data_IF_505779532889
#
_entry.id   IF_505779532889
#
_cell.length_a   1.000
_cell.length_b   1.000
_cell.length_c   1.000
_cell.angle_alpha   90.00
_cell.angle_beta   90.00
_cell.angle_gamma   90.00
#
_symmetry.space_group_name_H-M   'P 1'
#
loop_
_entity.id
_entity.type
_entity.pdbx_description
1 polymer ?
#
# COMPACT_ATOMS: atom_id res chain seq x y z
N UNK A 1 48.00 24.91 18.41
CA UNK A 1 46.85 23.58 18.98
C UNK A 1 46.09 23.85 17.64
N UNK A 2 46.03 23.01 16.58
CA UNK A 2 45.40 22.89 15.33
C UNK A 2 44.03 22.35 15.66
N UNK A 3 42.85 22.83 15.70
CA UNK A 3 41.76 22.16 15.68
C UNK A 3 41.12 21.73 14.05
N UNK A 4 41.38 20.64 13.29
CA UNK A 4 40.35 20.64 12.09
C UNK A 4 39.31 19.79 12.88
N UNK A 5 38.39 19.73 12.97
CA UNK A 5 37.56 18.28 13.33
C UNK A 5 35.97 18.70 12.10
N UNK A 6 35.95 18.26 11.18
CA UNK A 6 34.05 18.10 10.35
C UNK A 6 33.46 19.25 10.10
N UNK A 7 33.59 19.32 8.93
CA UNK A 7 32.39 19.48 8.04
C UNK A 7 31.72 18.05 8.33
N UNK A 8 30.84 18.41 9.17
CA UNK A 8 29.66 17.19 8.35
C UNK A 8 28.81 18.08 7.79
N UNK A 9 28.54 17.44 6.79
CA UNK A 9 27.88 17.93 5.34
C UNK A 9 26.86 17.02 6.24
N UNK A 10 25.00 17.38 6.45
CA UNK A 10 24.35 16.75 6.85
C UNK A 10 24.23 15.75 6.02
N UNK A 11 24.49 14.41 5.50
CA UNK A 11 23.71 13.69 4.97
C UNK A 11 22.68 13.86 4.52
N UNK A 12 21.77 14.41 3.76
CA UNK A 12 20.78 14.43 3.39
C UNK A 12 20.57 12.89 3.34
N UNK A 13 19.52 12.16 3.77
CA UNK A 13 18.97 11.28 4.01
C UNK A 13 18.04 10.93 2.98
N UNK A 14 18.66 9.84 2.18
CA UNK A 14 17.53 9.77 0.81
C UNK A 14 16.55 10.13 0.95
N UNK A 15 15.88 11.55 0.43
CA UNK A 15 14.47 11.41 0.33
C UNK A 15 13.75 10.52 0.27
N UNK A 16 13.07 10.12 1.20
CA UNK A 16 12.16 9.17 1.14
C UNK A 16 11.23 9.42 0.08
N UNK A 17 11.32 8.31 -1.06
CA UNK A 17 10.62 8.52 -2.31
C UNK A 17 8.99 7.99 -2.25
N UNK A 18 8.70 8.82 -2.92
CA UNK A 18 7.22 8.04 -3.00
C UNK A 18 6.82 7.06 -3.56
N UNK A 19 6.58 6.10 -2.76
CA UNK A 19 6.29 4.49 -3.42
C UNK A 19 5.16 4.21 -3.47
N UNK A 20 5.03 4.11 -5.23
CA UNK A 20 3.92 3.72 -5.44
C UNK A 20 3.68 2.00 -6.26
N UNK A 21 2.64 0.97 -5.81
CA UNK A 21 2.58 -0.59 -6.61
C UNK A 21 1.44 -0.69 -6.97
N UNK A 22 0.69 -1.06 -8.35
CA UNK A 22 -0.35 -1.30 -8.76
C UNK A 22 0.05 -3.25 -8.81
N UNK A 23 -1.08 -3.08 -8.52
CA UNK A 23 -1.23 -5.08 -8.33
C UNK A 23 -2.85 -5.26 -8.88
N UNK A 24 -2.85 -6.63 -9.48
CA UNK A 24 -4.06 -7.37 -9.80
C UNK A 24 -4.10 -8.18 -8.67
N UNK A 25 -5.23 -8.69 -7.76
CA UNK A 25 -5.35 -9.56 -6.79
C UNK A 25 -6.01 -10.59 -7.35
N UNK A 26 -6.48 -10.38 -8.54
CA UNK A 26 -7.68 -11.91 -9.08
C UNK A 26 -8.39 -12.17 -8.22
N UNK A 27 -9.46 -11.01 -7.56
CA UNK A 27 -10.41 -11.59 -6.44
C UNK A 27 -9.57 -12.51 -5.19
N UNK A 28 -8.57 -12.83 -5.20
CA UNK A 28 -7.79 -13.90 -4.48
C UNK A 28 -7.97 -13.67 -2.79
N UNK A 29 -8.97 -14.38 -2.19
CA UNK A 29 -8.56 -13.58 -0.27
C UNK A 29 -6.89 -14.40 0.01
N UNK A 30 -6.20 -15.66 -0.47
CA UNK A 30 -4.85 -15.38 -0.53
C UNK A 30 -3.92 -14.45 -0.89
N UNK A 31 -4.13 -14.16 -1.75
CA UNK A 31 -3.32 -12.53 -2.16
C UNK A 31 -3.93 -11.63 -1.57
N UNK A 32 -5.31 -11.04 -1.04
CA UNK A 32 -5.49 -10.19 -0.04
C UNK A 32 -4.55 -10.17 1.22
N UNK A 33 -5.20 -11.52 2.09
CA UNK A 33 -4.08 -12.03 3.35
C UNK A 33 -3.32 -11.50 3.56
N UNK A 34 -2.14 -11.67 2.14
CA UNK A 34 -0.50 -11.17 2.39
C UNK A 34 -0.19 -9.76 1.62
N UNK A 35 -1.17 -8.83 1.20
CA UNK A 35 -1.27 -7.68 0.68
C UNK A 35 -0.66 -6.58 1.53
N UNK A 36 -1.53 -7.07 3.18
CA UNK A 36 -0.87 -6.05 4.44
C UNK A 36 0.36 -6.19 4.60
N UNK A 37 1.37 -7.43 4.61
CA UNK A 37 2.49 -6.98 4.48
C UNK A 37 3.29 -7.01 3.87
N UNK A 38 3.06 -6.86 1.99
CA UNK A 38 3.97 -6.37 1.26
C UNK A 38 4.23 -4.65 1.53
N UNK A 39 2.69 -4.36 1.38
CA UNK A 39 2.54 -3.21 2.52
C UNK A 39 3.48 -3.03 3.06
N UNK A 40 3.62 -2.83 4.45
CA UNK A 40 4.66 -2.58 5.62
C UNK A 40 6.26 -2.86 5.17
N UNK A 41 6.11 -3.89 4.75
CA UNK A 41 8.07 -4.28 3.96
C UNK A 41 8.71 -3.31 3.42
N UNK A 42 7.46 -2.80 2.20
CA UNK A 42 7.99 -2.03 1.44
C UNK A 42 8.03 -0.60 1.63
N UNK A 43 7.11 -0.70 2.23
CA UNK A 43 6.53 1.56 2.86
C UNK A 43 6.18 1.69 1.98
N UNK A 44 4.78 1.39 1.33
CA UNK A 44 4.36 1.68 0.06
C UNK A 44 3.65 3.14 0.80
N UNK A 45 3.52 4.07 -0.15
CA UNK A 45 2.59 5.17 0.33
C UNK A 45 1.38 5.09 -0.47
N UNK A 46 0.94 4.28 -1.93
CA UNK A 46 0.02 4.00 -2.48
C UNK A 46 -0.11 3.02 -2.97
N UNK A 47 -0.87 2.40 -2.98
CA UNK A 47 -1.02 0.85 -3.75
C UNK A 47 -2.83 0.83 -4.64
N UNK A 48 -1.83 0.91 -5.90
CA UNK A 48 -3.44 0.81 -7.06
C UNK A 48 -4.16 -0.78 -7.08
N UNK A 49 -4.90 -1.04 -6.76
CA UNK A 49 -5.65 -2.65 -6.42
C UNK A 49 -6.65 -2.68 -7.57
N UNK A 50 -6.42 -3.70 -8.46
CA UNK A 50 -7.35 -4.29 -9.48
C UNK A 50 -7.87 -5.24 -9.08
N UNK A 51 -9.29 -5.98 -9.36
CA UNK A 51 -10.12 -7.21 -8.87
C UNK A 51 -9.57 -7.51 -7.19
N UNK A 52 -9.77 -6.14 -6.42
CA UNK A 52 -9.71 -6.84 -4.90
C UNK A 52 -10.51 -8.09 -4.60
N UNK A 53 -10.23 -8.62 -3.39
CA UNK A 53 -10.55 -9.70 -2.62
C UNK A 53 -11.15 -8.27 -1.83
N UNK A 54 -12.69 -8.89 -2.01
CA UNK A 54 -13.95 -7.49 -0.99
C UNK A 54 -15.07 -9.09 -0.46
N UNK A 55 -15.59 -8.52 0.66
CA UNK A 55 -16.82 -9.48 1.46
C UNK A 55 -17.68 -8.51 1.42
N UNK A 56 -18.88 -9.17 1.46
CA UNK A 56 -20.30 -8.61 1.42
C UNK A 56 -20.63 -8.18 0.06
N UNK A 57 -21.74 -8.79 -0.83
CA UNK A 57 -22.02 -8.71 -2.00
C UNK A 57 -22.96 -6.83 -1.95
N UNK A 58 -23.52 -6.57 -1.15
CA UNK A 58 -24.55 -5.59 -1.39
C UNK A 58 -23.42 -4.02 -0.38
N UNK A 59 -22.50 -4.34 0.04
CA UNK A 59 -21.65 -3.30 0.81
C UNK A 59 -20.29 -3.89 0.53
N UNK A 60 -19.88 -3.81 -0.57
CA UNK A 60 -18.59 -4.60 -0.42
C UNK A 60 -17.46 -3.68 0.79
N UNK A 61 -16.54 -4.55 1.42
CA UNK A 61 -15.87 -4.13 2.32
C UNK A 61 -14.39 -4.85 1.45
N UNK A 62 -13.10 -3.94 1.58
CA UNK A 62 -11.72 -4.43 1.02
C UNK A 62 -11.09 -5.21 2.43
N UNK A 63 -10.75 -6.53 2.75
CA UNK A 63 -10.27 -6.80 4.02
C UNK A 63 -8.79 -6.34 3.90
N UNK A 64 -8.06 -6.64 5.25
CA UNK A 64 -6.43 -7.08 5.48
C UNK A 64 -6.15 -5.60 5.33
N UNK A 65 -6.44 -4.56 5.26
CA UNK A 65 -6.01 -3.00 5.34
C UNK A 65 -5.08 -2.63 6.57
N UNK A 66 -3.89 -2.93 6.48
CA UNK A 66 -2.98 -2.64 7.43
C UNK A 66 -3.16 -0.94 8.28
N UNK A 67 -3.09 -1.53 9.69
CA UNK A 67 -3.79 -0.13 10.40
C UNK A 67 -2.53 0.77 10.03
N UNK A 68 -3.01 2.35 9.76
CA UNK A 68 -2.63 3.91 9.60
C UNK A 68 -3.17 3.79 7.70
N UNK A 69 -3.38 2.39 6.86
CA UNK A 69 -4.06 3.40 5.65
C UNK A 69 -5.62 3.20 5.32
N UNK A 70 -6.11 3.78 4.57
CA UNK A 70 -7.33 3.77 4.09
C UNK A 70 -7.75 3.46 2.39
N UNK A 71 -8.55 2.78 2.71
CA UNK A 71 -9.35 2.07 1.35
C UNK A 71 -10.30 2.69 0.39
N UNK A 72 -10.27 3.61 -0.72
CA UNK A 72 -11.43 3.99 -1.26
C UNK A 72 -11.43 2.64 -1.91
N UNK A 73 -12.88 2.45 -2.78
CA UNK A 73 -12.96 1.85 -4.14
C UNK A 73 -14.16 1.92 -4.89
N UNK A 74 -14.37 1.11 -5.91
CA UNK A 74 -15.21 1.31 -6.90
C UNK A 74 -15.92 -0.13 -7.39
N UNK A 75 -16.59 -0.70 -6.09
CA UNK A 75 -17.16 -2.10 -6.18
C UNK A 75 -18.47 -1.71 -6.73
N UNK A 76 -18.86 -2.92 -7.09
CA UNK A 76 -20.88 -3.25 -6.70
C UNK A 76 -21.07 -4.55 -6.39
N UNK A 77 -21.99 -5.32 -6.72
CA UNK A 77 -22.57 -6.59 -6.38
C UNK A 77 -21.60 -7.50 -7.11
N UNK A 78 -20.77 -7.29 -8.26
CA UNK A 78 -19.88 -8.00 -8.86
C UNK A 78 -18.68 -7.70 -8.64
N UNK A 79 -18.25 -7.42 -7.43
CA UNK A 79 -17.11 -6.66 -6.61
C UNK A 79 -15.99 -7.49 -7.49
N UNK A 80 -15.24 -8.77 -8.03
CA UNK A 80 -14.42 -9.51 -8.61
C UNK A 80 -13.82 -8.16 -9.51
N UNK A 81 -14.55 -7.65 -10.37
CA UNK A 81 -13.98 -6.67 -11.81
C UNK A 81 -14.09 -5.46 -11.11
N UNK A 82 -14.00 -4.96 -9.81
CA UNK A 82 -13.50 -3.41 -9.36
C UNK A 82 -12.19 -3.20 -9.39
N UNK A 83 -11.86 -1.96 -8.75
CA UNK A 83 -10.71 -1.68 -8.22
C UNK A 83 -10.83 -0.72 -6.65
N UNK A 84 -9.64 -0.90 -6.07
CA UNK A 84 -9.46 0.39 -4.62
C UNK A 84 -7.99 0.65 -4.77
N UNK A 85 -8.24 1.78 -4.10
CA UNK A 85 -6.81 2.62 -3.96
C UNK A 85 -6.82 2.58 -2.77
N UNK A 86 -5.63 1.83 -2.01
CA UNK A 86 -5.02 1.72 -0.10
C UNK A 86 -3.67 2.86 -0.01
#
# INVERSE_FOLDING_TARGET
>A
MLHKFLNSNPKLSPANYFKCMQINLRHMKAAAANLAQVICENELDVILVQEPYATNSNSPVISDIPPGYIAYHSLNDSHAYGAAII
#
